data_IF_806601156842
#
_entry.id   IF_806601156842
#
_cell.length_a   1.000
_cell.length_b   1.000
_cell.length_c   1.000
_cell.angle_alpha   90.00
_cell.angle_beta   90.00
_cell.angle_gamma   90.00
#
_symmetry.space_group_name_H-M   'P 1'
#
loop_
_entity.id
_entity.type
_entity.pdbx_description
1 polymer ?
#
# COMPACT_ATOMS: atom_id res chain seq x y z
N UNK A 1 0.31 2.97 -3.53
CA UNK A 1 0.63 4.23 -4.85
C UNK A 1 -0.25 5.76 -4.34
N UNK A 2 -0.03 6.65 -5.10
CA UNK A 2 -0.32 8.08 -4.97
C UNK A 2 -1.52 8.28 -6.01
N UNK A 3 -2.53 8.26 -5.68
CA UNK A 3 -3.94 8.38 -6.67
C UNK A 3 -4.77 9.58 -6.10
N UNK A 4 -5.52 10.14 -7.36
CA UNK A 4 -6.66 11.24 -6.91
C UNK A 4 -8.05 10.25 -7.28
N UNK A 5 -8.95 10.36 -6.21
CA UNK A 5 -10.28 9.67 -6.38
C UNK A 5 -11.20 10.67 -5.75
N UNK A 6 -12.22 10.58 -6.74
CA UNK A 6 -13.17 11.60 -6.27
C UNK A 6 -12.78 13.38 -6.64
N UNK A 7 -11.87 13.95 -6.96
CA UNK A 7 -10.62 14.83 -6.77
C UNK A 7 -10.30 15.04 -5.05
N UNK A 8 -9.95 14.43 -4.82
CA UNK A 8 -9.21 14.41 -3.33
C UNK A 8 -8.11 13.46 -3.24
N UNK A 9 -7.01 14.13 -2.96
CA UNK A 9 -5.80 12.74 -3.21
C UNK A 9 -5.61 11.68 -2.06
N UNK A 10 -5.46 10.91 -2.36
CA UNK A 10 -5.32 9.13 -1.69
C UNK A 10 -4.00 8.51 -1.62
N UNK A 11 -3.45 7.58 -0.82
CA UNK A 11 -2.72 6.85 -1.34
C UNK A 11 -3.44 5.38 -0.50
N UNK A 12 -2.88 4.46 -1.84
CA UNK A 12 -3.58 3.37 -1.94
C UNK A 12 -2.14 2.61 -1.28
N UNK A 13 -2.33 1.64 -0.22
CA UNK A 13 -1.58 0.85 0.53
C UNK A 13 -2.42 -0.83 0.62
N UNK A 14 -1.51 -1.77 0.62
CA UNK A 14 -1.71 -3.16 0.50
C UNK A 14 -1.76 -3.29 2.26
N UNK A 15 -2.87 -3.94 2.85
CA UNK A 15 -3.34 -4.59 4.11
C UNK A 15 -3.66 -5.83 4.32
N UNK A 16 -3.01 -6.43 4.86
CA UNK A 16 -3.38 -8.10 5.62
C UNK A 16 -4.98 -8.18 5.66
N UNK A 17 -5.18 -9.41 5.34
CA UNK A 17 -6.59 -9.89 5.58
C UNK A 17 -6.47 -9.91 7.27
N UNK A 18 -8.16 -8.78 7.65
CA UNK A 18 -8.27 -8.69 9.12
C UNK A 18 -7.77 -7.41 9.40
N UNK A 19 -6.48 -7.01 8.99
CA UNK A 19 -6.47 -5.40 9.25
C UNK A 19 -7.38 -4.08 8.28
N UNK A 20 -7.95 -5.01 6.97
CA UNK A 20 -8.24 -3.85 6.31
C UNK A 20 -10.25 -3.86 6.96
N UNK A 21 -10.30 -4.40 7.25
CA UNK A 21 -11.69 -4.53 8.42
C UNK A 21 -11.54 -3.51 9.28
N UNK A 22 -10.64 -3.73 10.11
CA UNK A 22 -10.47 -2.84 11.15
C UNK A 22 -10.17 -0.94 10.52
N UNK A 23 -9.25 -1.14 9.84
CA UNK A 23 -8.99 0.15 9.13
C UNK A 23 -10.52 0.78 8.03
N UNK A 24 -11.22 0.17 7.85
CA UNK A 24 -12.50 0.57 6.96
C UNK A 24 -13.02 1.43 7.58
N UNK A 25 -13.03 0.79 8.94
CA UNK A 25 -14.40 1.48 10.23
C UNK A 25 -13.74 2.84 10.61
N UNK A 26 -12.25 3.14 10.49
CA UNK A 26 -12.46 4.69 10.57
C UNK A 26 -12.23 5.51 9.23
N UNK A 27 -12.93 6.82 9.71
CA UNK A 27 -13.39 7.58 8.63
C UNK A 27 -12.61 8.18 7.59
N UNK A 28 -11.42 7.77 7.73
CA UNK A 28 -9.99 8.21 6.83
C UNK A 28 -9.75 7.36 5.99
N UNK A 29 -10.47 5.66 5.77
CA UNK A 29 -9.89 5.19 4.91
C UNK A 29 -10.73 4.25 4.18
N UNK A 30 -10.87 3.99 3.27
CA UNK A 30 -11.94 3.46 2.12
C UNK A 30 -11.24 1.99 1.32
N UNK A 31 -12.01 1.51 0.81
CA UNK A 31 -11.33 0.19 -0.15
C UNK A 31 -11.51 0.76 -1.50
N UNK A 32 -10.36 0.67 -1.66
CA UNK A 32 -9.64 1.03 -2.96
C UNK A 32 -10.76 0.37 -4.25
N UNK A 33 -11.57 0.93 -5.41
CA UNK A 33 -12.26 1.21 -5.60
C UNK A 33 -11.99 0.14 -6.96
N UNK A 34 -12.28 -0.85 -7.80
CA UNK A 34 -11.61 -1.76 -8.31
C UNK A 34 -10.37 -3.02 -7.93
N UNK A 35 -9.73 -2.71 -6.87
CA UNK A 35 -8.71 -3.55 -6.28
C UNK A 35 -8.60 -3.54 -4.76
N UNK A 36 -9.36 -3.96 -4.01
CA UNK A 36 -9.99 -4.23 -2.99
C UNK A 36 -10.33 -5.13 -2.38
N UNK A 37 -10.70 -5.71 -3.73
CA UNK A 37 -10.88 -7.43 -3.22
C UNK A 37 -9.52 -8.00 -2.94
N UNK A 38 -8.05 -7.41 -3.23
CA UNK A 38 -7.30 -8.35 -2.69
C UNK A 38 -6.27 -7.74 -1.60
N UNK A 39 -6.70 -6.91 -1.11
CA UNK A 39 -6.47 -6.35 0.83
C UNK A 39 -5.90 -5.21 0.06
N UNK A 40 -6.34 -4.62 -0.30
CA UNK A 40 -5.86 -2.70 -0.79
C UNK A 40 -6.98 -2.26 0.06
N UNK A 41 -6.80 -0.85 0.50
CA UNK A 41 -7.10 -0.20 1.32
C UNK A 41 -6.56 1.69 0.92
N UNK A 42 -7.53 2.06 0.72
CA UNK A 42 -7.21 4.29 0.17
C UNK A 42 -7.18 4.64 1.31
N UNK A 43 -6.31 5.36 1.60
CA UNK A 43 -6.46 6.43 3.03
C UNK A 43 -6.43 7.57 2.07
N UNK A 44 -7.06 8.84 3.07
CA UNK A 44 -7.42 10.32 2.05
C UNK A 44 -6.23 10.89 3.28
N UNK A 45 -5.40 11.51 1.92
CA UNK A 45 -4.15 12.52 2.22
C UNK A 45 -4.60 14.17 2.32
N UNK A 46 -5.66 14.74 2.31
CA UNK A 46 -6.29 15.62 2.34
C UNK A 46 -6.48 16.50 3.22
N UNK A 47 -6.81 15.41 4.46
CA UNK A 47 -7.49 16.09 5.83
C UNK A 47 -6.27 15.86 6.71
N UNK A 48 -6.80 16.26 8.53
CA UNK A 48 -5.89 15.47 9.22
C UNK A 48 -5.49 14.06 9.05
N UNK A 49 -3.78 14.32 8.79
CA UNK A 49 -3.56 12.76 8.77
C UNK A 49 -2.53 12.37 9.39
N UNK A 50 -3.03 11.07 10.48
CA UNK A 50 -1.41 10.73 11.57
C UNK A 50 -0.69 10.12 10.21
N UNK A 51 0.23 10.64 10.26
CA UNK A 51 1.67 10.12 9.98
C UNK A 51 2.64 9.14 9.98
N UNK A 52 2.57 9.04 11.58
CA UNK A 52 3.13 8.14 11.98
C UNK A 52 2.38 6.22 11.50
N UNK A 53 1.06 6.63 12.04
CA UNK A 53 -0.12 5.22 11.26
C UNK A 53 0.35 5.04 9.73
N UNK A 54 0.18 6.43 8.71
CA UNK A 54 0.67 5.99 7.81
C UNK A 54 1.77 5.22 6.89
N UNK A 55 2.62 5.77 8.01
CA UNK A 55 4.55 5.08 7.68
C UNK A 55 4.49 3.68 7.98
N UNK A 56 3.70 3.24 9.18
CA UNK A 56 3.81 1.77 9.78
C UNK A 56 2.93 1.30 7.97
N UNK A 57 1.62 1.35 8.14
CA UNK A 57 0.92 1.01 6.93
C UNK A 57 2.00 1.11 5.49
N UNK A 58 2.84 1.74 5.28
CA UNK A 58 3.48 1.78 3.85
C UNK A 58 4.51 0.52 4.32
N UNK A 59 5.43 0.57 5.53
CA UNK A 59 6.25 -0.37 5.83
C UNK A 59 5.86 -1.71 5.58
N UNK A 60 4.74 -1.97 6.03
CA UNK A 60 3.89 -3.44 6.15
C UNK A 60 3.26 -3.20 4.89
N UNK A 61 2.52 -2.55 4.11
CA UNK A 61 2.63 -2.78 2.39
C UNK A 61 4.00 -3.23 1.75
N UNK A 62 4.73 -2.65 1.90
CA UNK A 62 6.02 -2.53 1.34
C UNK A 62 6.87 -4.21 2.04
N UNK A 63 6.91 -4.76 2.76
CA UNK A 63 7.07 -6.08 3.11
C UNK A 63 6.34 -6.96 2.48
N UNK A 64 5.10 -6.60 2.45
CA UNK A 64 4.25 -7.76 1.97
C UNK A 64 3.96 -7.45 0.34
N UNK A 65 4.69 -6.81 -0.06
CA UNK A 65 5.26 -6.89 -1.89
C UNK A 65 6.29 -7.24 -2.01
N UNK A 66 6.98 -7.17 -0.88
CA UNK A 66 8.79 -7.51 -1.49
C UNK A 66 9.30 -8.61 -1.31
N UNK A 67 9.46 -8.99 -2.85
CA UNK A 67 9.64 -10.58 -2.68
C UNK A 67 10.72 -10.77 -1.91
N UNK A 68 10.74 -12.15 -0.93
CA UNK A 68 12.21 -12.13 -0.04
C UNK A 68 12.96 -12.39 0.30
N UNK A 69 13.67 -12.18 -1.03
CA UNK A 69 14.97 -12.07 -1.79
C UNK A 69 14.94 -11.17 -3.42
N UNK A 70 15.91 -10.65 -2.80
CA UNK A 70 16.13 -9.70 -4.56
C UNK A 70 16.91 -11.36 -5.06
N UNK A 71 16.11 -11.81 -5.87
CA UNK A 71 16.85 -12.35 -6.94
C UNK A 71 18.05 -11.45 -7.67
N UNK A 72 18.73 -12.42 -7.29
CA UNK A 72 20.09 -11.70 -8.13
C UNK A 72 20.11 -12.33 -9.24
N UNK A 73 20.18 -11.08 -10.45
CA UNK A 73 20.59 -10.99 -11.64
C UNK A 73 21.71 -12.17 -12.16
N UNK A 74 21.72 -13.11 -12.23
CA UNK A 74 23.02 -13.46 -12.60
C UNK A 74 23.50 -12.72 -13.42
N UNK A 75 24.86 -12.10 -13.29
CA UNK A 75 25.77 -11.85 -13.95
C UNK A 75 26.28 -12.67 -15.25
N UNK A 76 25.47 -12.18 -16.28
CA UNK A 76 25.87 -12.97 -17.63
C UNK A 76 27.75 -12.33 -17.60
N UNK A 77 28.29 -13.65 -17.52
CA UNK A 77 29.78 -12.91 -17.82
C UNK A 77 29.70 -12.63 -19.00
N UNK A 78 30.08 -11.70 -19.62
CA UNK A 78 30.91 -11.35 -21.19
C UNK A 78 31.59 -12.35 -21.62
N UNK A 79 30.97 -13.32 -22.83
CA UNK A 79 32.45 -13.74 -23.34
C UNK A 79 33.17 -12.83 -24.17
N UNK A 80 34.50 -13.27 -24.01
CA UNK A 80 35.65 -12.58 -24.84
C UNK A 80 35.62 -12.55 -25.80
#
# INVERSE_FOLDING_TARGET
MFEVYRGRPCIAVKAEDGLQQLLIDEVRFFRTPYIGNRGWISAWVDRDVDWTLLEDLVKRSYRLMAPMRPRKRPCRRRPD
#
